data_IF_735005140972
#
_entry.id   IF_735005140972
#
_cell.length_a   1.000
_cell.length_b   1.000
_cell.length_c   1.000
_cell.angle_alpha   90.00
_cell.angle_beta   90.00
_cell.angle_gamma   90.00
#
_symmetry.space_group_name_H-M   'P 1'
#
loop_
_entity.id
_entity.type
_entity.pdbx_description
1 polymer ?
#
# COMPACT_ATOMS: atom_id res chain seq x y z
N UNK A 1 -12.54 28.32 22.38
CA UNK A 1 -11.69 28.63 20.76
C UNK A 1 -11.08 27.09 20.17
N UNK A 2 -11.31 26.35 20.78
CA UNK A 2 -10.44 24.60 20.48
C UNK A 2 -10.76 23.77 19.36
N UNK A 3 -12.06 24.00 19.10
CA UNK A 3 -13.26 22.78 18.23
C UNK A 3 -12.83 23.07 16.69
N UNK A 4 -12.38 24.15 16.45
CA UNK A 4 -12.37 24.54 14.84
C UNK A 4 -10.71 24.20 14.50
N UNK A 5 -9.89 24.63 15.43
CA UNK A 5 -8.71 23.81 14.94
C UNK A 5 -8.15 22.17 15.23
N UNK A 6 -8.85 21.25 15.87
CA UNK A 6 -8.78 19.90 15.64
C UNK A 6 -9.83 19.58 14.42
N UNK A 7 -10.60 20.28 14.31
CA UNK A 7 -11.89 19.70 13.08
C UNK A 7 -11.14 19.80 11.64
N UNK A 8 -9.86 20.96 11.73
CA UNK A 8 -9.53 21.05 10.55
C UNK A 8 -8.29 19.80 10.30
N UNK A 9 -7.40 19.54 11.28
CA UNK A 9 -6.23 18.44 10.90
C UNK A 9 -7.20 17.51 11.02
N UNK A 10 -7.88 17.21 11.03
CA UNK A 10 -8.49 15.46 10.94
C UNK A 10 -8.95 15.41 9.60
N UNK A 11 -9.18 17.07 8.95
CA UNK A 11 -10.03 16.82 7.97
C UNK A 11 -8.86 16.83 7.04
N UNK A 12 -7.86 17.63 6.77
CA UNK A 12 -7.15 17.65 6.58
C UNK A 12 -5.67 16.47 6.02
N UNK A 13 -5.74 15.72 7.11
CA UNK A 13 -5.14 14.55 7.17
C UNK A 13 -5.42 13.04 6.31
N UNK A 14 -7.49 13.21 6.53
CA UNK A 14 -8.15 12.26 5.75
C UNK A 14 -8.24 12.68 4.28
N UNK A 15 -8.06 13.85 3.84
CA UNK A 15 -7.93 14.09 2.41
C UNK A 15 -6.79 13.65 1.87
N UNK A 16 -5.90 13.65 2.27
CA UNK A 16 -4.31 13.56 2.05
C UNK A 16 -3.88 12.33 2.23
N UNK A 17 -4.51 11.37 3.24
CA UNK A 17 -4.28 10.24 2.94
C UNK A 17 -5.28 9.45 2.12
N UNK A 18 -6.49 9.77 1.88
CA UNK A 18 -7.03 9.50 0.02
C UNK A 18 -6.40 9.82 -0.90
N UNK A 19 -5.65 10.91 -1.15
CA UNK A 19 -5.29 11.05 -2.15
C UNK A 19 -4.12 10.17 -1.91
N UNK A 20 -2.56 9.82 -1.55
CA UNK A 20 -2.10 8.68 -1.37
C UNK A 20 -2.64 7.54 -1.82
N UNK A 21 -3.43 7.17 -1.16
CA UNK A 21 -4.17 5.70 -1.64
C UNK A 21 -4.55 5.48 -3.62
N UNK A 22 -4.98 6.91 -3.96
CA UNK A 22 -5.80 6.70 -4.82
C UNK A 22 -4.38 6.86 -6.01
N UNK A 23 -2.97 7.77 -5.49
CA UNK A 23 -1.83 7.54 -6.51
C UNK A 23 -1.56 6.06 -6.66
N UNK A 24 -1.33 5.26 -5.30
CA UNK A 24 -0.83 4.18 -5.28
C UNK A 24 -2.08 3.16 -6.28
N UNK A 25 -3.12 3.45 -6.64
CA UNK A 25 -3.33 2.73 -7.39
C UNK A 25 -2.81 3.44 -9.21
N UNK A 26 -3.08 4.04 -9.13
CA UNK A 26 -3.03 4.73 -10.27
C UNK A 26 -1.42 4.20 -10.95
N UNK A 27 -0.70 3.85 -10.08
CA UNK A 27 0.80 3.27 -9.93
C UNK A 27 0.48 1.91 -10.28
N UNK A 28 -0.15 1.40 -9.37
CA UNK A 28 0.10 0.13 -9.58
C UNK A 28 -0.70 -0.76 -10.75
N UNK A 29 -1.97 -0.03 -10.74
CA UNK A 29 -3.34 -0.90 -11.77
C UNK A 29 -2.73 -0.72 -13.00
N UNK A 30 -1.60 -0.70 -13.66
CA UNK A 30 -1.04 -0.62 -15.19
C UNK A 30 0.22 -1.41 -15.35
N UNK A 31 0.09 -1.53 -14.27
CA UNK A 31 1.69 -2.38 -13.77
C UNK A 31 1.49 -3.83 -13.17
N UNK A 32 0.25 -4.40 -12.90
CA UNK A 32 0.02 -4.79 -11.87
C UNK A 32 -0.57 -6.74 -13.01
N UNK A 33 -0.10 -7.38 -12.50
CA UNK A 33 -0.51 -8.53 -13.14
C UNK A 33 -1.88 -8.88 -12.87
N UNK A 34 -2.56 -9.39 -14.13
CA UNK A 34 -3.73 -9.84 -14.11
C UNK A 34 -3.89 -11.22 -14.16
N UNK A 35 -4.97 -11.62 -12.63
CA UNK A 35 -5.40 -12.65 -12.85
C UNK A 35 -6.55 -13.53 -13.41
N UNK A 36 -6.65 -14.92 -13.57
CA UNK A 36 -7.87 -15.53 -14.56
C UNK A 36 -8.77 -14.92 -14.00
N UNK A 37 -8.87 -14.54 -12.62
CA UNK A 37 -10.37 -14.19 -12.59
C UNK A 37 -10.55 -12.58 -12.60
N UNK A 38 -9.45 -12.01 -13.11
CA UNK A 38 -9.40 -10.21 -13.30
C UNK A 38 -9.24 -9.51 -12.14
N UNK A 39 -8.32 -10.13 -11.61
CA UNK A 39 -7.83 -9.41 -10.10
C UNK A 39 -6.40 -8.73 -10.77
N UNK A 40 -6.30 -7.53 -9.98
CA UNK A 40 -4.81 -7.14 -10.16
C UNK A 40 -3.80 -7.41 -9.34
N UNK A 41 -2.85 -7.80 -9.24
CA UNK A 41 -2.09 -8.22 -8.06
C UNK A 41 -0.21 -7.65 -8.53
N UNK A 42 -0.33 -7.05 -7.29
CA UNK A 42 1.36 -6.56 -7.18
C UNK A 42 1.87 -6.96 -6.01
N UNK A 43 3.32 -7.28 -6.43
CA UNK A 43 4.10 -7.31 -5.03
C UNK A 43 5.33 -7.06 -5.12
N UNK A 44 5.83 -6.30 -3.82
CA UNK A 44 7.03 -5.88 -3.54
C UNK A 44 7.39 -5.81 -2.56
N UNK A 45 8.82 -5.26 -1.82
CA UNK A 45 9.02 -5.30 -0.66
C UNK A 45 9.75 -3.63 -0.49
N UNK A 46 9.09 -2.99 0.79
CA UNK A 46 9.62 -1.82 1.52
C UNK A 46 11.21 -2.75 2.01
N UNK A 47 11.72 -1.22 2.12
CA UNK A 47 13.07 -0.66 2.39
C UNK A 47 14.06 -0.20 1.32
N UNK A 48 15.24 0.46 1.82
CA UNK A 48 15.96 1.28 1.42
C UNK A 48 17.10 0.58 0.12
N UNK A 49 17.46 -0.91 0.43
CA UNK A 49 18.28 -1.74 -0.61
C UNK A 49 17.38 -2.55 -1.77
N UNK A 50 18.41 -2.22 -3.10
CA UNK A 50 17.62 -2.70 -4.19
C UNK A 50 17.85 -3.94 -4.22
N UNK A 51 18.68 -5.10 -3.07
CA UNK A 51 18.11 -6.24 -3.54
C UNK A 51 16.65 -6.37 -2.10
N UNK A 52 16.00 -6.95 -2.47
CA UNK A 52 14.97 -7.41 -1.58
C UNK A 52 15.07 -9.05 -0.75
N UNK A 53 16.56 -9.28 -0.89
CA UNK A 53 17.03 -10.29 0.22
C UNK A 53 17.02 -10.37 1.49
N UNK A 54 17.23 -9.02 2.06
CA UNK A 54 17.41 -8.46 3.33
C UNK A 54 15.95 -7.81 4.04
N UNK A 55 15.17 -7.57 3.03
CA UNK A 55 13.71 -6.67 3.42
C UNK A 55 12.87 -7.97 4.22
N UNK A 56 12.46 -7.05 5.10
CA UNK A 56 11.37 -7.77 6.16
C UNK A 56 10.30 -7.09 5.67
N UNK A 57 9.54 -6.43 5.11
CA UNK A 57 8.39 -6.10 5.15
C UNK A 57 8.15 -6.42 3.37
N UNK A 58 7.25 -7.09 3.38
CA UNK A 58 6.72 -7.84 1.98
C UNK A 58 5.13 -6.44 1.69
N UNK A 59 5.11 -6.00 1.09
CA UNK A 59 3.88 -5.22 0.26
C UNK A 59 3.03 -6.30 -1.00
N UNK A 60 2.11 -6.23 -0.50
CA UNK A 60 1.08 -7.25 -1.58
C UNK A 60 -0.23 -6.18 -1.68
N UNK A 61 -0.48 -5.67 -2.62
CA UNK A 61 -1.57 -5.31 -3.08
C UNK A 61 -2.45 -5.88 -4.18
N UNK A 62 -3.62 -5.77 -3.86
CA UNK A 62 -4.68 -6.44 -4.44
C UNK A 62 -5.83 -5.30 -5.48
N UNK A 63 -6.24 -5.23 -6.55
CA UNK A 63 -7.19 -4.62 -7.10
C UNK A 63 -8.07 -5.51 -7.56
N UNK A 64 -9.57 -5.35 -7.13
CA UNK A 64 -10.81 -5.30 -7.93
C UNK A 64 -11.38 -4.88 -8.64
N UNK A 65 -11.48 -4.44 -10.33
CA UNK A 65 -12.81 -3.35 -10.77
C UNK A 65 -13.35 -3.91 -10.99
N UNK A 66 -14.66 -3.00 -10.12
CA UNK A 66 -16.43 -3.31 -10.31
C UNK A 66 -16.47 -2.21 -11.86
N UNK A 67 -17.81 -2.15 -12.07
CA UNK A 67 -18.27 -1.00 -12.75
C UNK A 67 -17.94 0.15 -12.55
N UNK A 68 -18.59 0.73 -11.30
CA UNK A 68 -18.92 1.55 -11.05
C UNK A 68 -17.63 2.21 -10.20
N UNK A 69 -16.59 1.05 -9.17
CA UNK A 69 -16.11 1.62 -8.25
C UNK A 69 -14.57 0.15 -8.63
N UNK A 70 -13.49 0.89 -7.86
CA UNK A 70 -12.57 -0.25 -7.45
C UNK A 70 -12.29 -0.51 -5.96
N UNK A 71 -11.97 -1.78 -5.59
CA UNK A 71 -11.77 -2.41 -4.42
C UNK A 71 -9.93 -2.94 -4.38
N UNK A 72 -9.49 -1.70 -3.23
CA UNK A 72 -7.91 -1.72 -3.26
C UNK A 72 -7.59 -2.10 -1.68
N UNK A 73 -6.76 -3.40 -2.03
CA UNK A 73 -6.13 -4.11 -0.42
C UNK A 73 -4.68 -3.50 -0.47
N UNK A 74 -4.03 -3.15 0.74
CA UNK A 74 -2.45 -2.74 0.83
C UNK A 74 -2.62 -3.56 1.96
N UNK A 75 -1.66 -4.71 1.81
CA UNK A 75 -0.91 -5.60 3.00
C UNK A 75 0.11 -5.35 3.01
N UNK A 76 0.60 -5.30 4.26
CA UNK A 76 2.22 -5.08 4.54
C UNK A 76 2.29 -6.20 5.20
N UNK A 77 3.25 -7.16 5.69
CA UNK A 77 3.41 -8.72 5.97
C UNK A 77 4.65 -8.16 6.50
N UNK A 78 5.64 -8.47 7.79
CA UNK A 78 6.12 -8.44 8.58
C UNK A 78 6.84 -9.92 8.70
N UNK A 79 8.17 -9.90 8.37
CA UNK A 79 8.96 -11.20 8.11
C UNK A 79 10.00 -11.46 9.46
N UNK A 80 10.30 -12.29 9.77
CA UNK A 80 11.48 -12.39 11.30
C UNK A 80 11.93 -13.35 10.78
N UNK A 81 13.11 -13.71 10.72
CA UNK A 81 13.86 -14.55 10.76
C UNK A 81 13.81 -15.95 12.07
N UNK A 82 13.86 -16.89 11.96
CA UNK A 82 13.85 -18.57 12.38
C UNK A 82 15.49 -17.94 13.48
N UNK A 83 14.99 -18.12 14.43
CA UNK A 83 16.42 -18.49 15.17
C UNK A 83 17.33 -19.65 15.48
N UNK A 84 16.43 -20.30 14.75
CA UNK A 84 17.33 -21.90 14.48
C UNK A 84 17.80 -22.12 13.02
N UNK A 85 16.96 -21.16 12.32
CA UNK A 85 17.29 -21.19 10.49
C UNK A 85 17.52 -19.45 10.16
N UNK A 86 18.19 -18.98 10.13
CA UNK A 86 18.13 -17.49 9.69
C UNK A 86 17.93 -17.21 8.33
N UNK A 87 17.76 -18.46 7.33
CA UNK A 87 17.63 -17.97 5.98
C UNK A 87 15.95 -18.47 5.90
N UNK A 88 15.52 -19.07 6.60
CA UNK A 88 13.97 -19.04 6.43
C UNK A 88 13.41 -17.70 7.68
N UNK A 89 12.40 -16.83 6.89
CA UNK A 89 11.67 -16.34 7.59
C UNK A 89 10.36 -16.78 7.61
N UNK A 90 9.96 -15.89 9.27
CA UNK A 90 8.14 -16.68 9.10
C UNK A 90 6.88 -15.03 9.27
N UNK A 91 6.44 -14.90 8.66
CA UNK A 91 5.33 -14.01 8.61
C UNK A 91 5.16 -13.61 10.62
N UNK A 92 5.69 -12.76 10.70
CA UNK A 92 5.39 -12.20 12.37
C UNK A 92 3.78 -11.45 12.67
N UNK A 93 3.82 -11.03 11.54
CA UNK A 93 2.13 -9.91 11.19
C UNK A 93 2.13 -9.45 9.68
N UNK A 94 0.49 -8.69 9.53
CA UNK A 94 -0.03 -8.23 8.57
C UNK A 94 -0.39 -7.03 8.90
N UNK A 95 -0.61 -5.67 8.39
CA UNK A 95 -1.27 -4.76 8.68
C UNK A 95 -2.06 -4.61 7.39
N UNK A 96 -3.56 -4.01 7.45
CA UNK A 96 -4.08 -4.15 6.43
C UNK A 96 -4.73 -2.80 5.49
N UNK A 97 -4.66 -2.13 4.86
CA UNK A 97 -5.77 -0.96 4.37
C UNK A 97 -6.52 -1.06 3.21
N UNK A 98 -7.92 -1.57 3.33
CA UNK A 98 -9.32 -1.53 2.47
C UNK A 98 -9.94 -0.26 2.64
N UNK A 99 -9.22 -0.07 0.68
CA UNK A 99 -10.17 1.39 0.42
C UNK A 99 -10.87 1.10 -0.78
N UNK A 100 -12.42 1.64 -0.98
CA UNK A 100 -13.14 1.65 -2.01
C UNK A 100 -13.01 2.80 -2.94
N UNK A 101 -12.24 3.23 -4.41
CA UNK A 101 -11.85 4.12 -5.05
C UNK A 101 -13.08 4.37 -5.97
N UNK A 102 -14.12 5.70 -5.57
CA UNK A 102 -15.30 5.68 -6.76
C UNK A 102 -14.46 6.76 -7.28
N UNK A 103 -15.40 7.77 -8.30
CA UNK A 103 -14.86 8.65 -9.35
C UNK A 103 -14.10 9.80 -8.48
N UNK A 104 -15.44 10.31 -7.29
CA UNK A 104 -14.60 11.46 -6.72
C UNK A 104 -14.54 10.99 -5.48
N UNK A 105 -14.47 9.71 -5.15
CA UNK A 105 -14.51 9.85 -3.29
C UNK A 105 -13.93 8.45 -3.47
N UNK A 106 -12.97 8.35 -2.23
CA UNK A 106 -11.99 7.03 -1.17
C UNK A 106 -12.87 7.02 -0.06
N UNK A 107 -13.37 6.08 -0.25
CA UNK A 107 -14.09 5.38 1.19
C UNK A 107 -12.94 4.40 2.08
N UNK A 108 -12.16 4.74 2.83
CA UNK A 108 -11.31 3.59 3.47
C UNK A 108 -12.26 3.13 4.91
N UNK A 109 -12.86 1.96 4.47
CA UNK A 109 -13.32 0.86 4.93
C UNK A 109 -12.18 -0.08 6.11
N UNK A 110 -10.97 0.14 5.93
CA UNK A 110 -10.28 -0.67 7.36
C UNK A 110 -8.65 0.01 7.05
N UNK A 111 -8.39 0.53 8.20
CA UNK A 111 -6.80 0.83 8.32
C UNK A 111 -6.08 0.47 9.74
N UNK A 112 -5.64 -0.61 9.66
CA UNK A 112 -4.69 -1.05 10.77
C UNK A 112 -3.63 -0.79 11.60
N UNK A 113 -3.32 0.44 10.68
CA UNK A 113 -1.77 1.49 10.87
C UNK A 113 -2.57 2.42 11.83
N UNK A 114 -1.56 3.16 12.97
CA UNK A 114 -2.23 3.65 13.48
C UNK A 114 -1.74 5.24 12.97
N UNK A 115 -2.71 6.33 12.83
CA UNK A 115 -2.58 7.59 11.88
C UNK A 115 -1.56 8.09 11.80
N UNK A 116 -0.35 8.00 13.08
CA UNK A 116 0.81 8.75 12.61
C UNK A 116 1.75 7.83 11.67
N UNK A 117 1.52 6.51 12.10
CA UNK A 117 2.34 5.54 11.02
C UNK A 117 1.53 5.26 9.17
N UNK A 118 0.23 5.63 9.95
CA UNK A 118 -0.48 5.26 7.95
C UNK A 118 0.34 6.72 6.92
N UNK A 119 0.73 7.95 7.24
CA UNK A 119 1.04 8.74 6.22
C UNK A 119 2.66 8.46 5.80
N UNK A 120 3.32 7.80 6.83
CA UNK A 120 4.71 7.19 6.48
C UNK A 120 5.16 6.64 5.84
N UNK A 121 3.84 5.12 5.77
CA UNK A 121 3.85 4.02 5.47
C UNK A 121 3.18 4.01 3.83
N UNK A 122 2.39 4.72 3.67
CA UNK A 122 1.93 4.91 2.34
C UNK A 122 3.20 5.51 1.56
N UNK A 123 4.31 6.31 2.15
CA UNK A 123 4.95 7.54 1.19
C UNK A 123 6.21 5.97 1.18
N UNK A 124 6.41 5.22 1.93
CA UNK A 124 7.60 3.84 1.05
C UNK A 124 6.81 2.98 0.63
N UNK A 125 5.65 2.65 0.26
CA UNK A 125 4.69 2.07 -0.39
C UNK A 125 4.78 2.43 -1.90
N UNK A 126 5.08 3.95 -1.98
CA UNK A 126 4.82 4.63 -3.07
C UNK A 126 6.51 4.34 -3.86
N UNK A 127 7.44 4.81 -3.26
CA UNK A 127 8.63 4.95 -3.22
C UNK A 127 9.19 2.96 -3.51
N UNK A 128 8.74 2.37 -2.74
CA UNK A 128 8.74 0.29 -3.40
C UNK A 128 8.23 0.01 -4.47
N UNK A 129 7.02 0.78 -5.29
CA UNK A 129 6.50 0.51 -6.24
C UNK A 129 7.35 1.16 -7.51
N UNK A 130 7.23 2.55 -7.06
CA UNK A 130 8.38 3.04 -8.02
C UNK A 130 9.52 2.27 -8.50
N UNK A 131 10.69 2.21 -7.26
CA UNK A 131 12.00 1.04 -7.84
C UNK A 131 11.47 0.06 -8.10
N UNK A 132 10.24 -1.04 -8.00
CA UNK A 132 10.27 -2.37 -8.46
C UNK A 132 9.58 -1.83 -10.05
N UNK A 133 8.79 -0.58 -10.11
CA UNK A 133 9.11 -0.50 -11.89
C UNK A 133 9.64 -0.21 -12.35
N UNK A 134 11.10 0.24 -12.06
CA UNK A 134 12.24 0.78 -12.24
C UNK A 134 13.06 -0.44 -12.52
N UNK A 135 12.81 -1.54 -11.87
CA UNK A 135 13.57 -2.88 -12.18
C UNK A 135 13.08 -4.07 -13.01
N UNK A 136 11.58 -3.89 -12.90
CA UNK A 136 10.81 -4.42 -14.18
C UNK A 136 11.23 -3.77 -15.32
N UNK A 137 11.41 -2.51 -15.75
CA UNK A 137 11.88 -1.72 -17.09
C UNK A 137 10.31 -1.34 -17.11
N UNK A 138 8.85 -0.99 -16.47
CA UNK A 138 8.02 -0.35 -16.31
C UNK A 138 8.05 1.02 -16.18
N UNK A 139 7.65 1.97 -17.32
CA UNK A 139 7.51 3.55 -17.04
C UNK A 139 6.32 3.78 -15.98
N UNK A 140 7.03 5.03 -15.24
CA UNK A 140 6.35 5.57 -14.39
C UNK A 140 5.47 6.90 -14.99
N UNK A 141 4.38 6.52 -14.82
CA UNK A 141 3.11 7.76 -15.17
C UNK A 141 3.41 9.24 -15.04
#
# INVERSE_FOLDING_TARGET
>A
MLKIFQKRTLQDDSAVLSQKIREIYKEVRPAALVSPEGLREWQSFLGQDEDDSYKDDHLFILILEKAEESILWIQVTKFEAQTDRSTVKKAKGSKLIKAVLRKEETIIEKNDFDPEETGLILGEILKSIENKKKLLGIKSL
#
